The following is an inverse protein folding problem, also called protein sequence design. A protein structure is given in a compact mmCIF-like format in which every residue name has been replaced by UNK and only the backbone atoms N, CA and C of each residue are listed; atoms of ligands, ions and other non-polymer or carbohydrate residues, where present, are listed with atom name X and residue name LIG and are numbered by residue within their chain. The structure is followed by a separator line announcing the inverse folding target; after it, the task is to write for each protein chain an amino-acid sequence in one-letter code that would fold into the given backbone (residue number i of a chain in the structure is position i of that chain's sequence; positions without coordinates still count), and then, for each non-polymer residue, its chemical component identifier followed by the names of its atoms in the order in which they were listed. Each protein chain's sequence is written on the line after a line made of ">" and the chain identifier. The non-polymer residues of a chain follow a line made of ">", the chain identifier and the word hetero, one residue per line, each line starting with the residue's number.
data_IF_301953176906
#
_entry.id   IF_301953176906
#
_cell.length_a   1.000
_cell.length_b   1.000
_cell.length_c   1.000
_cell.angle_alpha   90.00
_cell.angle_beta   90.00
_cell.angle_gamma   90.00
#
_symmetry.space_group_name_H-M   'P 1'
#
loop_
_entity.id
_entity.type
_entity.pdbx_description
1 polymer ?
#
# COMPACT_ATOMS: atom_id res chain seq x y z
N UNK A 1 -4.80 2.49 -20.41
CA UNK A 1 -5.21 0.96 -20.90
C UNK A 1 -6.34 0.63 -19.89
N UNK A 2 -7.26 -0.33 -20.02
CA UNK A 2 -8.28 -0.19 -19.70
C UNK A 2 -9.22 -1.41 -20.15
N UNK A 3 -9.63 -2.41 -19.17
CA UNK A 3 -10.58 -3.11 -19.87
C UNK A 3 -11.94 -3.20 -20.75
N UNK A 4 -12.32 -1.91 -20.77
CA UNK A 4 -13.50 -1.17 -20.82
C UNK A 4 -13.19 -0.13 -22.00
N UNK A 5 -12.56 0.05 -23.06
CA UNK A 5 -12.21 1.37 -23.81
C UNK A 5 -13.28 2.12 -24.31
N UNK A 6 -14.47 1.35 -24.50
CA UNK A 6 -15.66 2.21 -25.34
C UNK A 6 -16.09 2.88 -24.06
N UNK A 7 -16.10 2.23 -22.78
CA UNK A 7 -17.03 2.77 -21.42
C UNK A 7 -16.06 3.61 -21.31
N UNK A 8 -14.76 3.91 -21.10
CA UNK A 8 -13.52 4.93 -20.86
C UNK A 8 -13.85 6.06 -21.71
N UNK A 9 -13.75 6.04 -23.17
CA UNK A 9 -13.89 6.82 -23.81
C UNK A 9 -15.10 7.69 -23.59
N UNK A 10 -16.35 6.82 -23.45
CA UNK A 10 -17.33 7.74 -23.12
C UNK A 10 -17.78 8.59 -21.92
N UNK A 11 -17.06 7.96 -20.98
CA UNK A 11 -16.91 8.61 -19.76
C UNK A 11 -15.79 9.74 -19.54
N UNK A 12 -14.57 9.74 -20.85
CA UNK A 12 -13.82 11.18 -20.81
C UNK A 12 -14.18 12.11 -21.84
N UNK A 13 -15.16 11.75 -22.75
CA UNK A 13 -15.94 12.51 -23.63
C UNK A 13 -17.33 13.43 -22.74
N UNK A 14 -17.83 12.39 -21.64
CA UNK A 14 -18.45 13.33 -21.06
C UNK A 14 -18.43 14.02 -20.13
N UNK A 15 -16.96 14.02 -19.54
CA UNK A 15 -16.10 15.23 -18.53
C UNK A 15 -15.31 16.30 -19.70
N UNK A 16 -15.61 16.47 -20.88
CA UNK A 16 -15.33 17.39 -21.79
C UNK A 16 -13.88 16.82 -22.20
N UNK A 17 -12.95 15.93 -21.72
CA UNK A 17 -12.32 15.46 -22.80
C UNK A 17 -12.13 14.64 -24.36
N UNK A 18 -10.95 15.08 -24.84
CA UNK A 18 -11.16 14.43 -26.37
C UNK A 18 -10.52 12.97 -25.84
N UNK A 19 -11.09 11.99 -26.41
CA UNK A 19 -10.86 10.68 -26.07
C UNK A 19 -11.03 9.92 -27.40
N UNK A 20 -10.08 8.84 -27.60
CA UNK A 20 -10.24 7.30 -28.85
C UNK A 20 -9.66 6.54 -28.00
N UNK A 21 -10.50 5.50 -29.18
CA UNK A 21 -10.21 4.38 -29.05
C UNK A 21 -8.47 3.55 -30.23
N UNK A 22 -7.45 3.70 -29.57
CA UNK A 22 -6.47 3.49 -30.37
C UNK A 22 -5.37 2.65 -29.70
N UNK A 23 -4.72 1.55 -30.32
CA UNK A 23 -3.43 0.65 -29.93
C UNK A 23 -2.74 0.63 -30.77
N UNK A 24 -2.65 1.47 -31.79
CA UNK A 24 -1.16 1.45 -32.55
C UNK A 24 -0.51 2.92 -31.90
N UNK A 25 0.75 2.53 -31.32
CA UNK A 25 1.80 3.58 -30.49
C UNK A 25 1.92 4.93 -31.19
N UNK A 26 2.33 4.77 -32.63
CA UNK A 26 2.22 6.24 -33.97
C UNK A 26 1.23 6.59 -33.80
N UNK A 27 0.15 6.19 -34.19
CA UNK A 27 -1.02 7.22 -33.97
C UNK A 27 -1.61 7.46 -32.49
N UNK A 28 -1.26 6.95 -31.61
CA UNK A 28 -1.53 7.63 -30.08
C UNK A 28 -0.53 8.59 -29.86
N UNK A 29 0.51 8.48 -30.51
CA UNK A 29 1.24 10.18 -30.32
C UNK A 29 0.54 10.93 -31.19
N UNK A 30 0.45 10.92 -32.68
CA UNK A 30 0.05 11.71 -33.05
C UNK A 30 -1.31 12.43 -32.58
N UNK A 31 -2.14 11.43 -31.65
CA UNK A 31 -3.81 12.14 -31.05
C UNK A 31 -3.28 12.51 -29.87
N UNK A 32 -2.33 12.55 -28.75
CA UNK A 32 -1.73 13.01 -27.81
C UNK A 32 -1.31 14.36 -28.29
N UNK A 33 -0.55 14.32 -29.28
CA UNK A 33 0.35 16.20 -30.09
C UNK A 33 -1.32 16.79 -30.20
N UNK A 34 -2.76 16.04 -30.48
CA UNK A 34 -3.73 17.07 -30.63
C UNK A 34 -4.56 17.27 -29.30
N UNK A 35 -4.63 16.56 -28.13
CA UNK A 35 -5.03 16.73 -26.82
C UNK A 35 -5.82 15.85 -26.67
N UNK A 36 -5.57 14.62 -27.46
CA UNK A 36 -6.69 13.38 -27.11
C UNK A 36 -6.23 12.37 -26.23
N UNK A 37 -6.68 12.08 -25.68
CA UNK A 37 -6.60 10.66 -24.61
C UNK A 37 -6.76 9.42 -24.73
N UNK A 38 -5.91 8.83 -25.45
CA UNK A 38 -6.08 7.25 -25.80
C UNK A 38 -6.48 6.10 -24.79
N UNK A 39 -7.33 5.33 -24.82
CA UNK A 39 -7.77 4.00 -24.85
C UNK A 39 -7.74 3.17 -25.24
N UNK A 40 -7.13 1.94 -24.61
CA UNK A 40 -6.80 0.36 -25.21
C UNK A 40 -7.06 -0.38 -23.91
N UNK A 41 -7.04 -1.35 -24.55
CA UNK A 41 -7.17 -2.96 -23.71
C UNK A 41 -5.84 -3.41 -24.13
N UNK A 42 -5.46 -2.94 -24.96
CA UNK A 42 -3.40 -3.74 -25.28
C UNK A 42 -2.78 -3.01 -23.96
N UNK A 43 -2.46 -4.25 -23.35
CA UNK A 43 -1.13 -4.56 -22.66
C UNK A 43 0.08 -4.32 -23.05
N UNK A 44 0.44 -4.89 -24.03
CA UNK A 44 1.68 -4.67 -25.48
C UNK A 44 1.96 -3.15 -25.07
N UNK A 45 1.28 -1.90 -25.17
CA UNK A 45 1.87 -0.86 -25.26
C UNK A 45 2.46 -0.31 -24.32
N UNK A 46 2.62 -0.70 -23.34
CA UNK A 46 3.48 -0.57 -22.20
C UNK A 46 4.69 -0.86 -22.35
N UNK A 47 5.32 -1.77 -23.50
CA UNK A 47 6.25 -2.35 -23.67
C UNK A 47 6.78 -1.68 -25.18
N UNK A 48 5.82 -1.52 -26.14
CA UNK A 48 5.69 -0.61 -27.51
C UNK A 48 5.35 1.03 -27.85
N UNK A 49 4.43 1.65 -26.51
CA UNK A 49 4.72 3.27 -26.22
C UNK A 49 5.55 3.48 -26.00
N UNK A 50 6.64 4.25 -26.93
CA UNK A 50 7.53 5.65 -26.16
C UNK A 50 7.10 6.47 -24.98
N UNK A 51 7.30 5.75 -23.96
CA UNK A 51 7.11 6.52 -22.76
C UNK A 51 7.77 6.07 -21.48
N UNK A 52 8.20 7.42 -20.91
CA UNK A 52 9.40 7.18 -19.56
C UNK A 52 8.89 6.30 -18.44
N UNK A 53 7.24 6.60 -18.13
CA UNK A 53 6.72 5.99 -16.66
C UNK A 53 5.45 5.20 -17.20
N UNK A 54 5.41 4.26 -16.70
CA UNK A 54 3.74 3.60 -16.30
C UNK A 54 2.80 3.74 -14.67
N UNK A 55 1.73 4.45 -14.80
CA UNK A 55 1.29 4.67 -13.84
C UNK A 55 0.08 3.47 -13.17
N UNK A 56 0.08 2.49 -12.30
CA UNK A 56 -0.83 1.26 -12.28
C UNK A 56 -1.23 1.75 -10.93
N UNK A 57 -2.78 2.00 -11.08
CA UNK A 57 -3.78 2.48 -10.51
C UNK A 57 -4.78 1.47 -10.52
N UNK A 58 -5.03 -0.05 -11.13
CA UNK A 58 -6.29 -0.92 -11.04
C UNK A 58 -6.97 -1.54 -9.84
N UNK A 59 -5.48 -1.22 -7.92
CA UNK A 59 -6.25 -1.50 -7.43
C UNK A 59 -6.14 -3.02 -6.63
N UNK A 60 -5.47 -3.56 -8.02
CA UNK A 60 -5.13 -5.35 -7.83
C UNK A 60 -3.77 -5.94 -7.63
N UNK A 61 -3.82 -6.88 -7.07
CA UNK A 61 -2.03 -6.88 -7.09
C UNK A 61 -1.71 -7.79 -7.98
N UNK A 62 -2.49 -9.41 -8.45
CA UNK A 62 -1.87 -10.30 -9.69
C UNK A 62 -2.10 -9.74 -11.33
N UNK A 63 -2.33 -8.13 -11.72
CA UNK A 63 -2.53 -7.98 -12.55
C UNK A 63 -1.42 -6.13 -11.90
N UNK A 64 -1.96 -5.87 -11.53
CA UNK A 64 -0.90 -5.27 -11.38
C UNK A 64 0.99 -5.51 -11.20
N UNK A 65 1.47 -6.61 -10.49
CA UNK A 65 2.74 -7.40 -10.94
C UNK A 65 2.92 -7.57 -12.25
N UNK A 66 1.93 -7.73 -13.06
CA UNK A 66 2.21 -8.20 -14.52
C UNK A 66 2.48 -6.49 -15.41
N UNK A 67 1.97 -5.40 -15.19
CA UNK A 67 2.02 -4.43 -15.44
C UNK A 67 3.27 -4.43 -14.83
N UNK A 68 3.79 -4.09 -13.65
CA UNK A 68 5.01 -3.26 -13.28
C UNK A 68 6.07 -4.18 -13.92
N UNK A 69 6.01 -5.70 -14.01
CA UNK A 69 6.90 -6.69 -14.93
C UNK A 69 7.09 -6.07 -16.05
N UNK A 70 6.20 -5.95 -16.57
CA UNK A 70 6.36 -5.55 -18.26
C UNK A 70 6.62 -3.81 -18.40
N UNK A 71 6.71 -3.08 -17.62
CA UNK A 71 7.16 -1.78 -17.55
C UNK A 71 8.65 -1.60 -17.08
N UNK A 72 8.96 -2.55 -15.89
CA UNK A 72 10.36 -2.40 -15.87
C UNK A 72 11.27 -3.07 -16.78
N UNK A 73 10.88 -4.16 -17.50
CA UNK A 73 11.16 -4.65 -18.81
C UNK A 73 11.71 -4.07 -19.81
N UNK A 74 10.58 -3.22 -19.93
CA UNK A 74 10.70 -1.80 -21.35
C UNK A 74 11.79 -0.65 -20.40
N UNK A 75 12.07 -1.08 -19.52
CA UNK A 75 12.91 0.19 -18.27
C UNK A 75 11.95 1.30 -18.34
N UNK A 76 11.02 1.71 -17.66
CA UNK A 76 10.35 2.41 -17.76
C UNK A 76 9.83 2.52 -16.11
N UNK A 77 9.59 3.62 -15.37
CA UNK A 77 9.72 4.05 -14.28
C UNK A 77 7.77 3.48 -13.64
N UNK A 78 7.75 3.23 -12.95
CA UNK A 78 6.60 2.53 -12.25
C UNK A 78 5.86 3.42 -10.94
N UNK A 79 5.18 3.85 -10.99
CA UNK A 79 4.46 4.80 -10.14
C UNK A 79 3.14 4.04 -9.82
N UNK A 80 2.64 3.47 -8.33
CA UNK A 80 1.79 2.86 -8.49
C UNK A 80 0.78 3.41 -7.10
N UNK A 81 -0.12 3.34 -7.14
CA UNK A 81 -1.55 4.04 -5.94
C UNK A 81 -2.01 2.52 -5.52
N UNK A 82 -1.10 1.61 -5.01
CA UNK A 82 -1.25 0.07 -4.53
C UNK A 82 -0.74 -0.48 -3.52
N UNK A 83 -0.81 0.17 -2.38
CA UNK A 83 0.06 -0.48 -1.39
C UNK A 83 -0.22 -2.10 -1.19
N UNK A 84 -1.34 -2.55 -1.32
CA UNK A 84 -1.38 -3.61 -1.53
C UNK A 84 -0.23 -4.30 -2.28
N UNK A 85 0.09 -4.35 -3.61
CA UNK A 85 0.71 -4.62 -4.69
C UNK A 85 2.36 -4.66 -3.88
N UNK A 86 2.65 -2.96 -3.79
CA UNK A 86 4.07 -3.14 -2.71
C UNK A 86 4.15 -4.04 -1.53
N UNK A 87 3.03 -4.38 -1.00
CA UNK A 87 3.35 -4.38 0.37
C UNK A 87 3.09 -6.32 0.50
N UNK A 88 2.81 -6.68 -0.83
CA UNK A 88 2.77 -8.06 -1.02
C UNK A 88 4.13 -8.47 -1.66
N UNK A 89 4.43 -7.77 -3.17
CA UNK A 89 5.44 -8.50 -4.15
C UNK A 89 6.37 -7.14 -4.23
N UNK A 90 6.64 -6.17 -3.80
CA UNK A 90 6.97 -4.99 -3.81
C UNK A 90 8.57 -5.30 -3.70
N UNK A 91 9.54 -5.86 -2.72
CA UNK A 91 10.30 -6.31 -2.77
C UNK A 91 11.28 -6.78 -3.97
N UNK A 92 10.56 -8.19 -4.11
CA UNK A 92 10.83 -8.13 -5.75
C UNK A 92 10.67 -7.42 -6.54
N UNK A 93 9.38 -6.59 -6.80
CA UNK A 93 9.67 -6.03 -8.14
C UNK A 93 10.52 -4.59 -7.49
N UNK A 94 11.15 -4.55 -6.36
CA UNK A 94 12.32 -3.28 -6.33
C UNK A 94 13.30 -3.38 -6.77
N UNK A 95 13.71 -4.83 -6.79
CA UNK A 95 15.06 -6.11 -6.68
C UNK A 95 15.07 -5.67 -8.45
N UNK A 96 13.68 -5.55 -8.93
CA UNK A 96 13.83 -5.79 -10.84
C UNK A 96 13.68 -4.96 -11.09
N UNK A 97 13.28 -3.71 -10.85
CA UNK A 97 13.54 -2.55 -10.54
C UNK A 97 15.31 -1.96 -10.73
N UNK A 98 15.86 -2.14 -9.72
CA UNK A 98 16.97 -1.66 -9.33
C UNK A 98 17.87 -2.33 -10.67
N UNK A 99 17.70 -3.57 -11.11
CA UNK A 99 18.25 -4.43 -11.92
C UNK A 99 17.97 -3.68 -13.68
N UNK A 100 17.45 -3.12 -13.40
CA UNK A 100 16.87 -2.13 -14.81
C UNK A 100 17.05 -0.63 -14.67
N UNK A 101 17.96 -0.34 -14.26
CA UNK A 101 17.91 1.07 -13.39
C UNK A 101 16.50 1.74 -13.80
N UNK A 102 15.74 1.56 -12.76
CA UNK A 102 14.21 1.97 -13.12
C UNK A 102 13.84 2.34 -11.46
N UNK A 103 12.70 3.59 -11.14
CA UNK A 103 12.43 3.46 -10.08
C UNK A 103 10.79 2.81 -10.24
N UNK A 104 10.76 2.23 -9.21
CA UNK A 104 9.16 1.92 -8.27
C UNK A 104 9.13 2.50 -7.48
N UNK A 105 7.90 3.14 -7.61
CA UNK A 105 7.33 3.71 -5.83
C UNK A 105 5.88 4.18 -5.81
N UNK A 106 5.03 3.60 -5.03
CA UNK A 106 3.93 4.21 -3.61
C UNK A 106 4.12 5.88 -4.32
N UNK A 107 2.97 6.27 -4.41
CA UNK A 107 2.56 7.75 -4.15
C UNK A 107 2.16 8.55 -3.11
N UNK A 108 2.41 9.85 -3.11
CA UNK A 108 1.84 10.93 -1.56
C UNK A 108 0.05 11.12 -2.22
N UNK A 109 -0.39 11.24 -1.26
CA UNK A 109 -2.01 10.94 -0.95
C UNK A 109 -2.29 9.92 -0.73
N UNK A 110 -2.42 8.90 -0.50
CA UNK A 110 -2.44 7.81 0.37
C UNK A 110 -1.41 7.49 1.95
N UNK A 111 -2.14 7.12 3.00
CA UNK A 111 -1.17 6.87 4.26
C UNK A 111 0.39 7.16 4.03
N UNK A 112 0.84 5.84 3.53
CA UNK A 112 1.92 5.45 3.18
C UNK A 112 2.98 6.29 2.91
N UNK A 113 2.64 7.06 1.47
CA UNK A 113 3.31 7.92 0.88
C UNK A 113 3.12 9.40 1.84
N UNK A 114 2.37 9.66 2.49
CA UNK A 114 1.81 10.88 3.37
C UNK A 114 2.95 11.04 4.81
N UNK A 115 3.01 9.68 5.34
CA UNK A 115 4.00 9.56 6.07
C UNK A 115 5.19 9.20 5.36
N UNK A 116 5.64 9.08 4.59
CA UNK A 116 6.83 9.15 4.12
C UNK A 116 7.18 10.71 3.67
N UNK A 117 6.80 11.57 3.23
CA UNK A 117 6.71 12.70 3.21
C UNK A 117 7.18 13.65 4.43
N UNK A 118 5.91 13.43 5.57
CA UNK A 118 6.16 13.81 6.91
C UNK A 118 7.57 13.45 7.38
N UNK A 119 7.68 12.34 7.89
CA UNK A 119 9.13 11.60 7.98
C UNK A 119 10.56 11.96 7.40
N UNK A 120 10.12 12.53 6.27
CA UNK A 120 11.31 13.08 5.52
C UNK A 120 11.26 14.52 5.88
N UNK A 121 10.39 15.29 5.81
CA UNK A 121 10.07 16.57 6.53
C UNK A 121 10.92 16.51 8.04
N UNK A 122 10.14 15.99 8.98
CA UNK A 122 10.86 16.21 10.20
C UNK A 122 12.03 15.89 10.39
N UNK A 123 12.61 15.27 9.71
CA UNK A 123 14.48 14.44 9.61
C UNK A 123 14.91 16.12 9.23
N UNK A 124 14.37 16.55 8.35
CA UNK A 124 15.21 17.69 7.63
C UNK A 124 15.05 19.20 8.87
N UNK A 125 14.31 18.62 9.04
CA UNK A 125 13.95 20.09 10.74
C UNK A 125 14.72 19.06 12.03
N UNK A 126 15.54 18.34 11.94
CA UNK A 126 16.32 17.81 13.09
C UNK A 126 15.54 16.96 13.87
N UNK A 127 14.70 16.28 14.07
CA UNK A 127 13.90 15.61 14.64
C UNK A 127 14.36 13.88 14.02
N UNK A 128 14.12 13.53 15.34
CA UNK A 128 14.15 11.63 15.53
C UNK A 128 12.66 11.27 15.74
N UNK A 129 12.32 10.87 14.09
CA UNK A 129 11.11 10.14 14.32
C UNK A 129 11.13 8.82 15.24
N UNK A 130 10.42 8.78 16.28
CA UNK A 130 10.18 7.40 16.89
C UNK A 130 8.65 6.78 16.81
N UNK A 131 8.23 7.56 16.24
CA UNK A 131 6.92 6.48 15.67
C UNK A 131 5.91 7.42 14.27
N UNK A 132 5.73 6.56 13.77
CA UNK A 132 4.53 6.93 12.77
C UNK A 132 3.42 5.83 12.74
N UNK A 133 2.59 6.69 12.47
CA UNK A 133 1.41 6.38 13.09
C UNK A 133 0.10 6.75 12.08
N UNK A 134 -0.95 6.05 11.56
CA UNK A 134 -2.40 6.24 11.25
C UNK A 134 -3.06 6.30 12.58
N UNK A 135 -4.51 7.09 11.90
CA UNK A 135 -5.54 7.00 12.66
C UNK A 135 -6.74 6.36 12.31
N UNK A 136 -7.59 5.45 13.41
CA UNK A 136 -8.86 5.11 13.19
C UNK A 136 -10.18 5.30 13.92
N UNK A 137 -11.31 5.68 13.55
CA UNK A 137 -12.38 5.80 14.38
C UNK A 137 -13.01 4.51 14.77
N UNK A 138 -12.54 3.54 13.74
CA UNK A 138 -13.46 2.15 13.97
C UNK A 138 -12.16 0.66 13.33
N UNK A 139 -12.61 -0.25 14.67
CA UNK A 139 -11.85 -1.23 14.47
C UNK A 139 -12.88 -2.22 14.59
N UNK A 140 -13.27 -3.66 13.61
CA UNK A 140 -13.85 -4.29 13.42
C UNK A 140 -13.25 -5.54 12.61
N UNK A 141 -12.53 -6.32 13.33
CA UNK A 141 -11.81 -7.37 12.37
C UNK A 141 -12.89 -8.41 11.49
N UNK A 142 -13.92 -8.83 12.42
CA UNK A 142 -15.32 -9.14 11.97
C UNK A 142 -16.26 -8.91 11.02
N UNK A 143 -15.79 -7.54 10.50
CA UNK A 143 -16.67 -6.98 9.42
C UNK A 143 -16.70 -7.58 8.47
N UNK A 144 -18.40 -7.90 8.10
CA UNK A 144 -18.74 -8.20 6.76
C UNK A 144 -18.99 -7.79 5.77
N UNK A 145 -18.83 -7.68 4.53
CA UNK A 145 -20.22 -7.11 3.45
C UNK A 145 -21.25 -6.97 3.55
N UNK A 146 -22.11 -7.66 4.14
CA UNK A 146 -23.47 -7.31 4.62
C UNK A 146 -23.23 -6.19 5.32
N UNK A 147 -22.65 -6.63 6.43
CA UNK A 147 -22.71 -5.01 7.75
C UNK A 147 -22.28 -4.14 6.85
N UNK A 148 -21.24 -3.69 5.90
CA UNK A 148 -20.49 -2.81 5.79
C UNK A 148 -21.30 -1.95 4.59
N UNK A 149 -21.99 -3.12 3.58
CA UNK A 149 -22.84 -2.27 2.42
C UNK A 149 -23.75 -1.08 2.42
N UNK A 150 -24.05 -0.66 3.52
CA UNK A 150 -25.63 0.68 3.74
C UNK A 150 -24.07 1.63 4.27
N UNK A 151 -23.17 1.31 4.84
CA UNK A 151 -22.12 2.34 5.11
C UNK A 151 -21.54 2.73 3.72
N UNK A 152 -20.77 1.96 2.95
CA UNK A 152 -20.06 1.62 1.89
C UNK A 152 -21.40 2.85 0.52
N UNK A 153 -22.30 2.37 0.43
CA UNK A 153 -23.35 3.14 -0.13
C UNK A 153 -23.61 4.62 0.24
N UNK A 154 -23.71 4.54 1.56
CA UNK A 154 -23.62 6.04 1.77
C UNK A 154 -22.28 7.05 1.46
N UNK A 155 -21.63 6.55 1.50
CA UNK A 155 -19.99 7.22 1.12
C UNK A 155 -20.03 7.00 -0.39
N UNK A 156 -20.37 6.47 -1.27
CA UNK A 156 -19.61 6.31 -2.38
C UNK A 156 -18.65 5.30 -2.40
N UNK A 157 -18.56 4.42 -2.02
CA UNK A 157 -17.27 3.67 -1.47
C UNK A 157 -17.77 2.62 -2.06
N UNK A 158 -16.81 1.42 -2.37
CA UNK A 158 -16.88 -0.16 -2.82
C UNK A 158 -16.65 -0.35 -1.63
N UNK A 159 -18.16 -2.09 -1.51
CA UNK A 159 -18.07 -2.09 0.27
C UNK A 159 -16.89 -3.27 0.27
N UNK A 160 -16.38 -3.98 -0.37
CA UNK A 160 -15.13 -4.41 -0.20
C UNK A 160 -13.90 -3.27 0.36
N UNK A 161 -13.28 -2.29 -0.17
CA UNK A 161 -12.60 -1.14 0.49
C UNK A 161 -12.87 -0.49 2.18
N UNK A 162 -14.39 -0.61 2.36
CA UNK A 162 -14.92 -0.21 3.07
C UNK A 162 -14.49 -1.43 4.43
N UNK A 163 -14.81 -2.66 3.89
CA UNK A 163 -14.70 -3.71 4.80
C UNK A 163 -13.13 -3.80 5.22
N UNK A 164 -12.21 -3.77 4.58
CA UNK A 164 -10.64 -3.96 4.67
C UNK A 164 -10.53 -2.57 5.62
N UNK A 165 -10.94 -1.58 5.67
CA UNK A 165 -11.22 -0.42 6.50
C UNK A 165 -11.10 -0.40 7.75
N UNK A 166 -12.25 -1.17 7.74
CA UNK A 166 -13.06 -1.23 8.68
C UNK A 166 -12.45 -3.08 9.61
N UNK A 167 -12.09 -4.13 9.04
CA UNK A 167 -11.17 -4.89 9.75
C UNK A 167 -9.53 -4.72 9.76
N UNK A 168 -9.35 -3.49 9.32
CA UNK A 168 -7.59 -3.28 9.47
C UNK A 168 -7.09 -3.81 8.78
N UNK A 169 -7.55 -4.35 7.91
CA UNK A 169 -6.59 -5.11 6.70
C UNK A 169 -5.34 -3.71 5.62
N UNK A 170 -6.37 -2.67 5.88
CA UNK A 170 -5.85 -1.67 4.97
C UNK A 170 -4.11 -1.57 5.55
N UNK A 171 -4.89 -0.91 6.67
CA UNK A 171 -3.79 -0.23 8.11
C UNK A 171 -2.76 -1.22 8.33
N UNK A 172 -3.16 -2.31 8.06
CA UNK A 172 -1.56 -3.03 8.40
C UNK A 172 -0.76 -3.03 6.92
N UNK A 173 -1.42 -3.24 5.91
CA UNK A 173 -0.86 -3.03 4.74
C UNK A 173 0.08 -1.73 4.40
N UNK A 174 -0.56 -0.54 4.87
CA UNK A 174 -0.25 0.57 5.21
C UNK A 174 1.16 1.23 5.61
N UNK A 175 0.99 0.45 7.21
CA UNK A 175 1.99 0.58 8.22
C UNK A 175 3.02 -0.58 8.26
N UNK A 176 2.59 -2.35 7.09
CA UNK A 176 3.78 -2.56 6.72
C UNK A 176 4.90 -1.50 5.66
N UNK A 177 4.66 -1.20 4.61
CA UNK A 177 4.78 -0.31 4.12
C UNK A 177 5.68 0.74 4.26
N UNK A 178 5.85 1.43 5.45
CA UNK A 178 5.98 2.29 6.02
C UNK A 178 7.21 1.72 6.68
N UNK A 179 7.17 1.18 7.70
CA UNK A 179 7.88 0.49 8.38
C UNK A 179 8.91 -0.56 7.62
N UNK A 180 8.96 -1.23 6.46
CA UNK A 180 9.82 -1.65 5.70
C UNK A 180 10.59 -0.47 5.04
N UNK A 181 10.36 0.34 4.23
CA UNK A 181 10.53 1.73 3.57
C UNK A 181 11.72 2.55 4.31
N UNK A 182 11.08 2.73 5.78
CA UNK A 182 12.07 3.14 7.14
C UNK A 182 13.04 2.36 7.68
N UNK A 183 12.97 1.23 7.54
CA UNK A 183 13.40 -0.05 9.02
C UNK A 183 12.78 0.21 10.42
N UNK A 184 11.39 0.70 10.55
CA UNK A 184 10.88 0.75 11.71
C UNK A 184 10.24 -0.70 12.24
N UNK A 185 10.17 -0.59 13.19
CA UNK A 185 9.38 -1.56 14.12
C UNK A 185 8.04 -2.12 14.45
N UNK A 186 7.39 -3.08 15.20
CA UNK A 186 6.35 -2.82 15.96
C UNK A 186 6.72 -3.54 17.22
N UNK A 187 5.40 -3.10 17.73
CA UNK A 187 5.97 -3.61 19.02
C UNK A 187 5.48 -5.49 19.51
N UNK A 188 4.01 -5.66 19.18
CA UNK A 188 3.58 -6.91 18.96
C UNK A 188 2.60 -6.97 17.36
N UNK A 189 2.22 -8.56 17.03
CA UNK A 189 1.27 -8.83 16.31
C UNK A 189 0.53 -7.81 15.94
N UNK A 190 0.07 -7.28 14.74
CA UNK A 190 -1.11 -6.63 14.81
C UNK A 190 -0.56 -5.36 15.33
N UNK A 191 0.16 -4.42 15.81
CA UNK A 191 0.74 -3.04 16.51
C UNK A 191 -0.30 -2.82 17.83
N UNK A 192 -0.11 -1.95 18.59
CA UNK A 192 -0.84 -1.72 19.97
C UNK A 192 -2.21 -1.31 19.85
N UNK A 193 -2.26 -0.22 19.10
CA UNK A 193 -3.52 0.57 18.75
C UNK A 193 -4.64 0.97 19.63
N UNK A 194 -3.96 1.88 20.76
CA UNK A 194 -4.56 2.37 22.20
C UNK A 194 -5.80 3.50 21.52
N UNK A 195 -6.36 3.47 22.56
CA UNK A 195 -7.48 4.44 22.51
C UNK A 195 -7.32 5.82 23.06
N UNK A 196 -7.79 6.96 21.95
CA UNK A 196 -7.57 8.29 22.59
C UNK A 196 -8.17 9.17 21.93
N UNK A 197 -8.42 10.17 22.63
CA UNK A 197 -9.51 11.45 22.41
C UNK A 197 -8.87 11.83 21.25
N UNK A 198 -7.40 12.68 21.46
CA UNK A 198 -7.12 13.20 20.71
C UNK A 198 -5.55 13.06 20.45
N UNK A 199 -5.53 13.42 19.32
CA UNK A 199 -3.74 12.76 18.42
C UNK A 199 -2.55 13.47 19.57
N UNK A 200 -2.90 14.22 20.69
CA UNK A 200 -1.84 14.75 21.46
C UNK A 200 -1.82 13.49 22.18
N UNK A 201 -2.77 12.64 22.69
CA UNK A 201 -2.81 11.97 23.74
C UNK A 201 -1.87 10.57 23.23
N UNK A 202 -0.95 10.33 22.10
CA UNK A 202 -0.18 9.28 21.63
C UNK A 202 0.63 9.65 22.78
N UNK A 203 0.96 10.24 23.33
CA UNK A 203 2.26 10.58 24.20
C UNK A 203 1.87 10.67 25.47
N UNK A 204 0.88 10.09 26.00
CA UNK A 204 0.48 9.27 26.67
C UNK A 204 0.78 7.73 26.82
N UNK A 205 0.06 7.57 26.23
CA UNK A 205 -0.28 6.11 25.96
C UNK A 205 0.83 5.07 25.24
N UNK A 206 1.41 5.31 24.75
CA UNK A 206 3.21 4.70 24.51
C UNK A 206 3.65 4.74 25.63
N UNK A 207 4.57 3.47 25.50
CA UNK A 207 5.24 3.14 26.88
C UNK A 207 7.12 3.51 26.10
N UNK A 208 7.44 4.60 25.92
CA UNK A 208 8.32 5.39 25.32
C UNK A 208 9.87 4.43 25.42
N UNK A 209 9.78 3.96 26.59
CA UNK A 209 11.26 3.16 26.93
C UNK A 209 10.89 1.99 26.25
N UNK A 210 10.21 1.49 25.84
CA UNK A 210 10.14 0.14 24.77
C UNK A 210 10.02 0.27 23.45
N UNK A 211 10.20 1.46 23.14
CA UNK A 211 10.29 2.14 21.66
C UNK A 211 11.65 1.72 21.42
N UNK A 212 11.87 1.10 20.78
CA UNK A 212 13.67 0.41 19.83
C UNK A 212 13.73 2.05 19.06
N UNK A 213 15.49 1.73 18.90
CA UNK A 213 15.91 2.95 18.45
C UNK A 213 15.75 2.90 16.99
N UNK A 214 15.20 2.62 16.36
CA UNK A 214 14.79 2.38 15.15
C UNK A 214 13.39 2.89 14.81
N UNK A 215 12.23 3.12 16.17
CA UNK A 215 11.33 3.67 15.92
C UNK A 215 10.22 2.78 15.84
N UNK A 216 8.97 3.02 15.68
CA UNK A 216 7.97 1.82 15.47
C UNK A 216 7.01 2.34 14.62
N UNK A 217 6.01 1.45 13.76
CA UNK A 217 4.62 1.49 13.30
C UNK A 217 3.70 1.55 14.13
N UNK A 218 3.05 2.33 14.36
CA UNK A 218 1.73 1.67 14.91
C UNK A 218 0.29 2.80 14.39
N UNK A 219 -0.87 2.45 15.21
CA UNK A 219 -1.82 3.44 15.23
C UNK A 219 -2.46 3.87 16.47
N UNK A 220 -3.65 4.82 16.46
CA UNK A 220 -4.48 5.18 17.74
C UNK A 220 -5.97 5.12 17.08
N UNK A 221 -6.65 4.60 17.74
CA UNK A 221 -8.20 4.83 17.58
C UNK A 221 -8.71 5.59 18.48
N UNK A 222 -10.01 6.45 17.79
CA UNK A 222 -10.58 7.13 18.79
C UNK A 222 -11.70 7.91 17.48
N UNK A 223 -13.00 8.01 18.23
CA UNK A 223 -14.16 8.05 17.66
C UNK A 223 -14.27 9.64 16.91
N UNK A 224 -13.81 10.69 17.24
CA UNK A 224 -13.69 12.16 17.16
C UNK A 224 -12.42 12.15 16.08
N UNK A 225 -11.62 11.17 15.97
CA UNK A 225 -10.16 11.29 15.23
C UNK A 225 -10.57 11.85 13.67
N UNK A 226 -9.96 12.45 13.00
CA UNK A 226 -10.43 12.98 11.69
C UNK A 226 -9.16 12.30 10.82
N UNK A 227 -9.94 12.15 8.99
CA UNK A 227 -8.78 11.31 8.38
C UNK A 227 -7.13 12.86 8.61
N UNK A 228 -6.19 11.86 8.41
CA UNK A 228 -4.61 12.51 8.61
C UNK A 228 -3.97 11.28 8.87
N UNK A 229 -2.67 12.32 8.94
CA UNK A 229 -0.99 11.00 9.45
C UNK A 229 -0.22 12.19 10.61
N UNK A 230 0.03 11.40 11.48
CA UNK A 230 0.85 11.53 12.45
C UNK A 230 2.31 11.05 12.65
N UNK A 231 3.64 11.91 13.20
CA UNK A 231 5.08 10.84 13.59
C UNK A 231 4.46 11.68 14.87
N UNK A 232 4.88 10.70 16.33
CA UNK A 232 5.63 11.56 17.09
C UNK A 232 7.58 11.24 16.85
N UNK A 233 8.04 12.44 17.64
CA UNK A 233 9.39 13.12 16.89
C UNK A 233 9.92 13.44 17.96
N UNK A 234 11.15 13.05 18.09
CA UNK A 234 11.80 13.65 19.21
C UNK A 234 13.22 14.95 18.53
N UNK A 235 13.35 16.02 19.74
CA UNK A 235 14.25 16.88 19.73
C UNK A 235 14.94 17.05 20.49
N UNK A 236 16.58 17.00 20.35
CA UNK A 236 17.39 16.10 21.71
C UNK A 236 18.16 17.65 21.77
N UNK A 237 18.01 19.14 20.76
CA UNK A 237 18.46 20.18 21.54
C UNK A 237 17.78 20.84 22.85
N UNK A 238 18.20 21.19 23.95
CA UNK A 238 17.33 21.87 25.04
C UNK A 238 17.44 23.40 24.73
N UNK A 239 18.10 24.31 23.54
CA UNK A 239 17.34 25.31 23.08
C UNK A 239 16.49 24.62 22.14
N UNK A 240 16.32 24.69 21.28
CA UNK A 240 15.24 23.74 20.15
C UNK A 240 13.95 23.44 21.16
N UNK A 241 14.16 22.89 22.05
CA UNK A 241 12.78 22.55 23.24
C UNK A 241 12.24 23.47 23.80
N UNK A 242 12.92 25.03 23.87
CA UNK A 242 12.55 25.94 24.37
C UNK A 242 11.49 26.78 23.41
N UNK A 243 12.40 27.01 22.36
CA UNK A 243 11.36 27.37 21.20
C UNK A 243 10.36 26.72 20.47
N UNK A 244 10.19 25.49 20.51
CA UNK A 244 9.18 24.25 20.33
C UNK A 244 8.26 24.18 21.11
N UNK A 245 8.14 24.61 22.61
CA UNK A 245 7.58 24.92 23.89
C UNK A 245 6.93 26.28 23.67
N UNK A 246 7.56 27.46 23.06
CA UNK A 246 7.02 29.05 22.72
C UNK A 246 5.96 28.25 21.67
N UNK A 247 6.37 27.77 20.93
CA UNK A 247 5.34 27.68 19.88
C UNK A 247 4.26 26.69 20.10
N UNK A 248 4.25 26.27 20.90
CA UNK A 248 2.77 25.69 21.14
C UNK A 248 3.02 23.59 21.34
N UNK A 249 4.05 23.18 21.07
CA UNK A 249 4.13 21.96 20.68
C UNK A 249 4.49 21.14 21.83
N UNK A 250 4.41 21.47 22.79
CA UNK A 250 4.79 21.10 24.43
C UNK A 250 6.46 21.16 24.93
N UNK A 251 6.09 20.60 26.18
CA UNK A 251 7.60 20.57 26.99
C UNK A 251 8.51 19.56 26.37
N UNK A 252 8.34 19.03 25.57
CA UNK A 252 9.14 17.86 25.05
C UNK A 252 9.50 17.00 25.77
N UNK A 253 10.65 15.89 25.41
CA UNK A 253 11.35 16.00 24.49
C UNK A 253 10.98 15.30 22.98
N UNK A 254 9.57 14.83 23.17
CA UNK A 254 8.72 14.42 21.95
C UNK A 254 7.62 15.42 22.11
N UNK A 255 7.16 15.16 20.40
CA UNK A 255 6.48 15.99 19.62
C UNK A 255 5.28 15.23 18.98
N UNK A 256 3.84 15.71 19.01
CA UNK A 256 3.32 14.93 17.60
C UNK A 256 3.01 15.67 16.69
N UNK A 257 3.97 15.78 15.57
CA UNK A 257 3.81 16.37 14.17
C UNK A 257 2.49 15.76 13.35
N UNK A 258 1.26 16.52 13.51
CA UNK A 258 0.08 15.96 12.42
C UNK A 258 -0.52 16.81 11.72
N UNK A 259 -1.05 16.01 10.46
CA UNK A 259 -1.36 16.79 9.10
C UNK A 259 -2.82 16.66 8.79
N UNK A 260 -3.91 17.07 8.93
CA UNK A 260 -5.01 16.59 9.15
C UNK A 260 -5.71 16.16 7.75
N UNK A 261 -5.11 15.98 6.98
CA UNK A 261 -5.51 15.55 5.35
C UNK A 261 -4.24 14.47 4.97
N UNK A 262 -4.64 13.98 3.98
CA UNK A 262 -4.27 13.62 2.90
C UNK A 262 -5.17 13.18 2.01
N UNK A 263 -5.00 13.72 0.30
CA UNK A 263 -6.22 13.58 -0.61
C UNK A 263 -5.65 12.89 -1.36
N UNK A 264 -5.31 11.86 -1.20
CA UNK A 264 -5.35 10.47 -2.25
C UNK A 264 -4.80 10.72 -3.90
N UNK A 265 -5.95 10.55 -4.61
CA UNK A 265 -5.50 10.60 -5.97
C UNK A 265 -5.11 12.31 -6.43
N UNK A 266 -5.64 13.45 -5.85
CA UNK A 266 -5.31 14.71 -5.71
C UNK A 266 -3.66 15.06 -5.65
N UNK A 267 -2.90 14.71 -4.95
CA UNK A 267 -1.57 14.30 -4.53
C UNK A 267 -0.49 13.89 -5.39
N UNK A 268 -1.23 13.17 -6.63
CA UNK A 268 -0.40 12.44 -7.01
C UNK A 268 0.63 12.73 -8.36
N UNK A 269 0.52 14.21 -7.89
CA UNK A 269 0.93 14.83 -9.27
C UNK A 269 2.28 15.24 -8.83
N UNK A 270 2.69 15.50 -7.55
CA UNK A 270 4.09 15.33 -6.87
C UNK A 270 5.02 14.57 -7.05
N UNK A 271 4.32 13.00 -6.59
CA UNK A 271 4.92 12.03 -7.04
C UNK A 271 5.44 12.02 -8.54
N UNK A 272 4.85 12.17 -9.40
CA UNK A 272 4.97 11.78 -11.18
C UNK A 272 6.38 12.46 -11.14
N UNK A 273 6.14 13.81 -10.90
CA UNK A 273 7.08 15.13 -11.11
C UNK A 273 8.44 15.27 -10.30
N UNK A 274 8.21 14.03 -8.87
CA UNK A 274 9.33 13.88 -8.70
C UNK A 274 10.52 12.35 -9.12
N UNK A 275 9.58 11.61 -9.75
CA UNK A 275 10.21 10.44 -10.36
C UNK A 275 10.28 10.70 -12.06
N UNK A 276 9.94 11.47 -12.65
CA UNK A 276 10.19 11.44 -13.89
C UNK A 276 10.98 12.83 -14.09
N UNK A 277 11.33 13.99 -13.17
CA UNK A 277 12.18 14.74 -13.04
C UNK A 277 13.26 14.65 -12.48
N UNK A 278 13.40 13.60 -11.72
CA UNK A 278 14.58 13.48 -10.54
C UNK A 278 15.03 12.03 -10.59
N UNK A 279 14.23 10.71 -10.95
CA UNK A 279 14.36 9.69 -10.34
C UNK A 279 14.42 8.91 -9.07
N UNK A 280 13.71 10.45 -8.74
CA UNK A 280 12.99 9.77 -6.43
C UNK A 280 12.24 8.94 -6.59
N UNK A 281 12.13 7.83 -5.90
CA UNK A 281 11.01 7.22 -5.13
C UNK A 281 10.27 8.02 -3.79
N UNK A 282 9.22 8.13 -3.55
CA UNK A 282 8.33 8.27 -2.65
C UNK A 282 8.45 7.46 -1.61
N UNK A 283 7.77 6.07 -1.55
CA UNK A 283 8.17 4.86 -0.97
C UNK A 283 8.02 3.16 -1.91
N UNK A 284 8.25 2.78 -0.88
CA UNK A 284 8.54 0.98 -1.48
C UNK A 284 8.95 0.10 -0.37
N UNK A 285 8.68 -1.41 -0.58
CA UNK A 285 8.48 -2.23 0.03
C UNK A 285 9.81 -2.85 1.02
N UNK A 286 10.80 -1.85 0.20
CA UNK A 286 12.53 -2.18 0.39
C UNK A 286 13.19 -3.23 -0.14
N UNK A 287 14.39 -4.14 -0.19
CA UNK A 287 14.28 -5.12 -0.96
C UNK A 287 14.62 -5.66 0.64
N UNK A 288 14.97 -5.21 2.02
CA UNK A 288 15.11 -6.18 2.96
C UNK A 288 14.18 -5.57 3.76
N UNK A 289 12.71 -6.22 3.64
CA UNK A 289 11.29 -5.76 4.36
C UNK A 289 11.48 -6.32 5.72
N UNK A 290 11.14 -5.71 6.96
CA UNK A 290 11.37 -6.21 7.86
C UNK A 290 9.43 -6.86 8.79
N UNK A 291 8.70 -6.33 8.12
CA UNK A 291 7.44 -6.74 8.48
C UNK A 291 6.37 -7.10 7.04
N UNK A 292 5.70 -8.14 7.62
CA UNK A 292 4.45 -8.18 6.19
C UNK A 292 3.18 -8.41 6.91
N UNK A 293 2.06 -7.94 6.06
CA UNK A 293 0.60 -8.72 6.18
C UNK A 293 0.28 -9.74 6.33
N UNK A 294 0.12 -10.37 6.94
CA UNK A 294 0.10 -11.95 7.01
C UNK A 294 -1.81 -11.83 7.01
N UNK A 295 -2.35 -13.27 6.47
CA UNK A 295 -3.57 -13.53 6.30
C UNK A 295 -4.32 -14.53 7.50
N UNK A 296 -5.43 -13.57 7.95
CA UNK A 296 -5.57 -14.67 9.19
C UNK A 296 -7.32 -15.27 9.28
N UNK A 297 -7.66 -16.31 9.12
CA UNK A 297 -9.55 -16.32 9.30
C UNK A 297 -10.49 -15.24 9.28
N UNK A 298 -11.19 -14.87 9.26
CA UNK A 298 -12.44 -14.04 9.87
C UNK A 298 -13.13 -14.79 10.19
N UNK A 299 -13.49 -16.06 9.82
CA UNK A 299 -14.67 -16.93 10.61
C UNK A 299 -13.77 -18.49 10.62
N UNK A 300 -15.20 -19.20 10.80
CA UNK A 300 -14.49 -20.32 10.65
C UNK A 300 -14.36 -20.93 9.18
N UNK A 301 -13.65 -21.31 8.58
CA UNK A 301 -13.18 -22.14 7.45
C UNK A 301 -13.48 -23.88 7.38
N UNK A 302 -14.17 -24.09 6.29
CA UNK A 302 -14.19 -25.74 5.54
C UNK A 302 -13.02 -25.67 4.77
N UNK A 303 -12.37 -26.70 4.73
CA UNK A 303 -11.92 -27.88 3.57
C UNK A 303 -12.36 -26.99 2.06
N UNK A 304 -11.66 -26.92 1.12
CA UNK A 304 -12.01 -26.40 -0.46
C UNK A 304 -12.98 -25.02 -0.60
N UNK A 305 -13.10 -23.97 0.72
CA UNK A 305 -13.34 -22.70 1.02
C UNK A 305 -12.36 -21.95 0.34
N UNK A 306 -12.77 -20.96 -0.95
CA UNK A 306 -11.95 -20.75 -1.70
C UNK A 306 -11.96 -18.92 -0.84
N UNK A 307 -10.69 -18.35 -0.57
CA UNK A 307 -10.31 -17.38 0.31
C UNK A 307 -10.63 -15.95 -0.81
N UNK A 308 -11.22 -15.43 -0.42
CA UNK A 308 -12.17 -13.97 -1.76
C UNK A 308 -10.73 -12.72 -0.87
N UNK A 309 -10.14 -13.09 -0.66
CA UNK A 309 -8.99 -11.88 0.26
C UNK A 309 -9.35 -11.00 0.54
N UNK A 310 -8.77 -9.85 0.25
CA UNK A 310 -8.55 -8.32 1.33
C UNK A 310 -10.01 -7.65 1.28
N UNK A 311 -10.47 -7.37 2.02
CA UNK A 311 -12.07 -6.54 1.83
C UNK A 311 -13.23 -7.55 1.90
N UNK A 312 -12.84 -9.00 1.82
CA UNK A 312 -13.91 -9.80 2.00
C UNK A 312 -14.29 -10.44 3.07
N UNK A 313 -15.01 -11.81 3.29
CA UNK A 313 -15.28 -12.01 4.61
C UNK A 313 -14.66 -13.44 4.74
N UNK A 314 -14.03 -13.84 4.22
CA UNK A 314 -13.31 -15.09 4.50
C UNK A 314 -11.76 -14.67 5.45
N UNK A 315 -11.66 -13.19 5.37
CA UNK A 315 -9.70 -13.62 5.97
C UNK A 315 -10.03 -12.21 5.87
N UNK A 316 -8.95 -11.43 7.35
CA UNK A 316 -8.94 -9.82 7.11
C UNK A 316 -6.92 -10.34 7.25
N UNK A 317 -6.25 -9.34 7.20
CA UNK A 317 -5.07 -9.15 6.98
C UNK A 317 -4.60 -8.33 8.39
N UNK A 318 -3.24 -8.51 9.30
CA UNK A 318 -2.38 -7.87 10.47
C UNK A 318 -1.38 -7.99 9.68
N UNK A 319 -0.29 -7.19 10.39
CA UNK A 319 0.74 -7.08 10.38
C UNK A 319 1.89 -8.53 11.38
N UNK A 320 2.55 -8.33 11.18
CA UNK A 320 3.29 -9.22 12.18
C UNK A 320 5.33 -8.75 11.56
N UNK A 321 5.53 -8.89 12.55
CA UNK A 321 7.57 -8.93 11.83
C UNK A 321 7.75 -10.13 11.01
N UNK A 322 8.33 -10.07 10.40
CA UNK A 322 9.03 -10.70 9.02
C UNK A 322 9.63 -12.10 9.42
N UNK A 323 10.45 -12.52 10.54
CA UNK A 323 10.62 -13.16 11.30
C UNK A 323 10.05 -13.94 12.10
N UNK A 324 8.71 -13.82 12.56
CA UNK A 324 7.84 -14.66 12.73
C UNK A 324 6.53 -15.08 12.12
N UNK A 325 6.48 -14.09 10.88
CA UNK A 325 5.77 -14.54 9.85
C UNK A 325 6.27 -15.43 8.73
N UNK A 326 7.24 -16.23 9.02
CA UNK A 326 7.40 -16.90 8.34
C UNK A 326 6.90 -18.20 8.26
N UNK A 327 6.64 -18.86 6.86
CA UNK A 327 5.20 -20.13 6.49
C UNK A 327 3.88 -19.63 6.64
N UNK A 328 3.54 -17.76 6.91
CA UNK A 328 2.18 -17.51 7.06
C UNK A 328 1.90 -16.97 5.65
N UNK A 329 0.43 -17.17 5.08
CA UNK A 329 0.22 -16.56 3.82
C UNK A 329 0.37 -15.18 3.72
N UNK A 330 0.64 -14.28 3.14
CA UNK A 330 0.61 -13.15 2.89
C UNK A 330 -0.53 -12.65 2.46
N UNK A 331 -1.00 -11.66 3.32
CA UNK A 331 -2.83 -10.89 2.70
C UNK A 331 -2.98 -10.92 0.73
N UNK A 332 -2.06 -10.29 0.68
CA UNK A 332 -2.88 -10.27 -0.59
C UNK A 332 -1.79 -11.23 -1.78
N UNK A 333 -2.11 -12.68 -1.22
CA UNK A 333 -1.66 -13.85 -1.81
C UNK A 333 -2.49 -14.70 -1.70
N UNK A 334 -3.62 -13.94 -0.75
CA UNK A 334 -4.85 -14.93 -0.23
C UNK A 334 -5.98 -15.23 -1.31
N UNK A 335 -5.99 -13.80 -2.43
CA UNK A 335 -7.33 -14.26 -3.10
C UNK A 335 -7.25 -15.38 -4.10
N UNK A 336 -8.47 -15.99 -3.97
CA UNK A 336 -8.29 -17.27 -5.03
C UNK A 336 -7.99 -18.82 -4.61
N UNK A 337 -7.03 -18.49 -2.79
CA UNK A 337 -6.64 -19.58 -2.98
C UNK A 337 -7.38 -20.73 -1.82
N UNK A 338 -7.06 -21.95 -2.12
CA UNK A 338 -8.24 -22.61 -1.87
C UNK A 338 -7.61 -23.42 -0.71
N UNK A 339 -8.25 -23.36 0.45
CA UNK A 339 -8.28 -24.09 1.88
C UNK A 339 -8.14 -25.93 1.86
N UNK A 340 -6.82 -26.28 2.81
CA UNK A 340 -7.24 -27.76 2.46
C UNK A 340 -7.34 -28.57 3.29
N UNK A 341 -8.04 -28.12 4.50
CA UNK A 341 -8.21 -28.39 6.08
C UNK A 341 -9.04 -27.27 6.58
N UNK A 342 -9.74 -27.57 7.58
CA UNK A 342 -10.63 -26.41 8.19
C UNK A 342 -9.90 -25.88 9.38
N UNK A 343 -10.12 -24.53 9.15
CA UNK A 343 -9.42 -23.52 9.77
C UNK A 343 -9.95 -22.67 11.02
N UNK A 344 -9.83 -22.19 12.05
CA UNK A 344 -10.68 -21.40 13.36
C UNK A 344 -10.32 -20.56 13.01
N UNK A 345 -11.97 -19.37 13.64
CA UNK A 345 -11.77 -18.10 13.26
C UNK A 345 -10.64 -17.33 14.30
N UNK A 346 -9.79 -16.57 13.59
CA UNK A 346 -8.38 -15.92 13.81
C UNK A 346 -7.46 -16.61 14.43
N UNK A 347 -7.26 -18.12 13.06
CA UNK A 347 -6.17 -18.51 13.12
C UNK A 347 -5.52 -18.35 12.02
N UNK A 348 -3.92 -17.73 12.15
CA UNK A 348 -3.22 -16.96 11.05
C UNK A 348 -3.04 -18.39 10.15
N UNK A 349 -3.06 -18.02 8.94
CA UNK A 349 -3.69 -18.64 7.53
C UNK A 349 -2.05 -19.37 7.35
N UNK A 350 -1.24 -20.58 7.19
CA UNK A 350 -0.22 -20.88 6.70
C UNK A 350 -0.29 -21.38 4.88
N UNK A 351 1.10 -20.70 4.56
CA UNK A 351 0.91 -20.86 3.07
C UNK A 351 0.74 -22.52 2.52
N UNK A 352 1.14 -23.47 3.89
CA UNK A 352 0.98 -24.99 3.53
C UNK A 352 -0.76 -25.20 4.18
N UNK A 353 -1.55 -24.62 4.43
CA UNK A 353 -3.13 -24.70 4.52
C UNK A 353 -3.96 -24.32 3.29
N UNK A 354 -3.53 -23.73 2.43
CA UNK A 354 -3.75 -23.23 0.74
C UNK A 354 -3.33 -23.84 -0.11
N UNK A 355 -3.65 -24.42 -1.34
CA UNK A 355 -3.25 -24.44 -2.55
C UNK A 355 -3.60 -23.35 -3.44
N UNK A 356 -2.52 -22.46 -3.55
CA UNK A 356 -2.20 -20.83 -3.79
C UNK A 356 -2.31 -21.05 -5.99
N UNK A 357 -3.62 -19.90 -6.29
CA UNK A 357 -3.59 -19.63 -7.69
C UNK A 357 -1.99 -19.55 -8.70
N UNK A 358 -2.18 -20.01 -9.93
CA UNK A 358 -0.47 -19.36 -10.87
C UNK A 358 -1.15 -18.39 -10.82
N UNK A 359 -0.63 -17.20 -10.44
CA UNK A 359 -0.67 -16.15 -11.29
C UNK A 359 0.71 -14.97 -11.16
N UNK A 360 0.65 -13.84 -11.34
CA UNK A 360 1.68 -13.13 -11.60
C UNK A 360 2.61 -13.04 -10.17
N UNK A 361 1.99 -12.71 -9.04
CA UNK A 361 2.17 -11.91 -7.95
C UNK A 361 2.97 -13.88 -7.27
N UNK A 362 2.07 -14.32 -7.61
CA UNK A 362 1.97 -15.98 -6.53
C UNK A 362 3.23 -16.70 -7.50
N UNK A 363 4.19 -16.44 -8.27
CA UNK A 363 5.28 -16.90 -9.11
C UNK A 363 6.12 -16.09 -8.72
N UNK A 364 6.12 -14.57 -8.87
CA UNK A 364 7.17 -13.70 -8.26
C UNK A 364 7.56 -13.88 -7.20
N UNK A 365 6.28 -14.10 -5.87
CA UNK A 365 7.55 -14.02 -4.78
C UNK A 365 7.64 -15.57 -4.54
N UNK A 366 8.08 -16.45 -5.65
CA UNK A 366 8.26 -17.81 -5.37
C UNK A 366 7.63 -18.47 -5.26
N UNK A 367 6.27 -18.54 -4.35
CA UNK A 367 5.52 -19.44 -3.60
C UNK A 367 4.90 -20.70 -4.78
N UNK A 368 4.93 -20.18 -6.40
CA UNK A 368 4.25 -20.97 -7.02
C UNK A 368 5.16 -21.11 -8.34
N UNK A 369 5.36 -22.25 -8.63
CA UNK A 369 6.13 -22.63 -10.03
C UNK A 369 5.36 -21.78 -11.51
N UNK A 370 5.68 -20.95 -12.21
CA UNK A 370 4.89 -20.73 -13.37
C UNK A 370 5.49 -21.86 -14.06
N UNK A 371 4.24 -22.19 -15.22
CA UNK A 371 4.79 -22.84 -16.61
C UNK A 371 6.29 -22.29 -17.44
N UNK A 372 6.33 -23.24 -18.25
CA UNK A 372 7.91 -22.74 -18.99
C UNK A 372 7.48 -21.00 -20.21
N UNK A 373 6.66 -20.92 -20.88
CA UNK A 373 5.73 -19.79 -21.39
C UNK A 373 5.60 -18.73 -20.38
N UNK A 374 5.40 -19.01 -18.81
CA UNK A 374 4.90 -17.80 -18.07
C UNK A 374 6.26 -17.92 -17.70
N UNK A 375 7.32 -18.77 -17.48
CA UNK A 375 8.83 -18.27 -16.71
C UNK A 375 9.49 -17.38 -17.76
N UNK A 376 9.10 -17.48 -18.82
CA UNK A 376 10.20 -17.08 -20.41
C UNK A 376 9.78 -15.82 -20.35
N UNK A 377 8.30 -15.10 -19.99
CA UNK A 377 7.91 -14.45 -20.29
C UNK A 377 7.77 -13.29 -18.97
N UNK A 378 7.73 -13.56 -17.88
CA UNK A 378 7.67 -12.69 -16.85
C UNK A 378 8.47 -12.46 -15.58
N UNK A 379 9.84 -13.40 -15.24
CA UNK A 379 10.35 -14.02 -14.76
C UNK A 379 11.96 -14.03 -14.41
N UNK A 380 12.55 -13.80 -15.80
CA UNK A 380 14.00 -13.73 -16.07
C UNK A 380 14.58 -12.73 -15.71
N UNK A 381 13.76 -11.74 -14.81
CA UNK A 381 14.63 -10.72 -14.33
C UNK A 381 14.99 -10.71 -12.94
N UNK A 382 14.28 -11.76 -12.30
CA UNK A 382 14.38 -12.17 -11.06
C UNK A 382 16.08 -12.35 -10.48
#
# INVERSE_FOLDING_TARGET
>A
ITRRPDESKKFLEKHGFSASCESNPQKIKEFAHRGFICVSDDLDLIETYPSDTVMEVTGTIAYGTDVALRAIRARKHVITMNPELQATVGSELKICADKNDVVITDVIGDQPGSLARLIGQSKLMGFNVVLAGNMKRFLNRHATQEEMKPWADDKGLSVRQTVSFTDGTKQSIEMTLVANYFGMNILQFGMRGPEVDDVQDALKVFQWHKIPQEGIVDYILGRTLFPGIFVVAEHKDKNQQKYLRYLGLGEGPRYVLFEPYHLCHLEVAGTIAKVVLFGQETIHNSIKPRATTIAVAKTELAAGTVLDGIGGDTMYGNIDKIEHAQGYLPAGLAPGAIVKHSLHQDQPIKISDVTLPVNAATILSGLVKGTKTQTSTAYQLA
#
